data_IF_932496437545
#
_entry.id   IF_932496437545
#
_cell.length_a   1.000
_cell.length_b   1.000
_cell.length_c   1.000
_cell.angle_alpha   90.00
_cell.angle_beta   90.00
_cell.angle_gamma   90.00
#
_symmetry.space_group_name_H-M   'P 1'
#
loop_
_entity.id
_entity.type
_entity.pdbx_description
1 polymer ?
#
# COMPACT_ATOMS: atom_id res chain seq x y z
N UNK A 1 6.82 -3.80 13.93
CA UNK A 1 5.67 -4.12 12.59
C UNK A 1 4.13 -3.75 12.90
N UNK A 2 3.61 -3.09 11.74
CA UNK A 2 2.91 -2.31 11.81
C UNK A 2 1.16 -2.39 12.65
N UNK A 3 1.04 -3.38 12.94
CA UNK A 3 -0.43 -3.61 13.45
C UNK A 3 -1.36 -3.85 12.82
N UNK A 4 -1.33 -3.57 12.15
CA UNK A 4 -2.64 -3.65 11.03
C UNK A 4 -3.21 -5.27 10.70
N UNK A 5 -4.98 -4.62 10.74
CA UNK A 5 -5.82 -6.12 10.37
C UNK A 5 -6.88 -5.34 9.41
N UNK A 6 -7.31 -4.34 9.72
CA UNK A 6 -8.55 -3.79 8.43
C UNK A 6 -7.84 -2.90 7.89
N UNK A 7 -7.86 -2.98 6.64
CA UNK A 7 -7.48 -2.81 5.48
C UNK A 7 -8.53 -1.86 4.13
N UNK A 8 -7.99 -0.48 3.88
CA UNK A 8 -8.60 -0.29 2.51
C UNK A 8 -7.76 -0.85 1.79
N UNK A 9 -8.38 -1.31 0.45
CA UNK A 9 -7.13 -1.35 -0.46
C UNK A 9 -7.59 -0.66 -2.06
N UNK A 10 -6.64 -0.43 -1.95
CA UNK A 10 -6.60 0.46 -3.69
C UNK A 10 -5.87 0.09 -4.67
N UNK A 11 -6.19 0.01 -6.02
CA UNK A 11 -5.41 -0.60 -6.97
C UNK A 11 -6.26 0.18 -8.38
N UNK A 12 -5.24 -0.52 -9.43
CA UNK A 12 -5.79 0.21 -10.97
C UNK A 12 -6.36 -0.78 -11.48
N UNK A 13 -7.08 -1.86 -11.11
CA UNK A 13 -7.33 -2.78 -11.82
C UNK A 13 -8.77 -3.25 -11.64
N UNK A 14 -9.29 -3.95 -12.91
CA UNK A 14 -10.36 -4.27 -12.72
C UNK A 14 -11.25 -5.08 -11.56
N UNK A 15 -12.30 -4.94 -11.35
CA UNK A 15 -13.13 -5.54 -9.99
C UNK A 15 -12.86 -7.14 -9.97
N UNK A 16 -12.87 -8.02 -11.00
CA UNK A 16 -12.69 -9.43 -10.83
C UNK A 16 -10.92 -9.42 -10.12
N UNK A 17 -10.08 -8.69 -10.43
CA UNK A 17 -8.70 -8.82 -9.93
C UNK A 17 -8.71 -8.57 -8.17
N UNK A 18 -9.25 -7.38 -8.19
CA UNK A 18 -9.16 -7.10 -6.99
C UNK A 18 -10.24 -7.77 -5.99
N UNK A 19 -10.94 -8.21 -6.42
CA UNK A 19 -11.81 -9.20 -5.87
C UNK A 19 -11.24 -10.85 -5.28
N UNK A 20 -10.26 -10.97 -6.51
CA UNK A 20 -9.04 -12.33 -6.00
C UNK A 20 -7.80 -11.70 -5.01
N UNK A 21 -7.10 -10.29 -5.05
CA UNK A 21 -6.67 -9.73 -4.13
C UNK A 21 -7.25 -9.77 -2.61
N UNK A 22 -8.73 -9.43 -2.44
CA UNK A 22 -9.44 -9.45 -1.32
C UNK A 22 -9.43 -10.55 -0.77
N UNK A 23 -9.92 -11.64 -1.58
CA UNK A 23 -9.69 -13.02 -1.04
C UNK A 23 -8.80 -13.53 -0.58
N UNK A 24 -7.43 -12.80 -0.96
CA UNK A 24 -5.81 -13.53 -1.02
C UNK A 24 -5.48 -12.69 0.24
N UNK A 25 -5.82 -11.30 0.37
CA UNK A 25 -5.40 -10.75 1.82
C UNK A 25 -6.50 -11.53 3.13
N UNK A 26 -7.71 -11.69 2.47
CA UNK A 26 -8.39 -12.63 3.50
C UNK A 26 -7.88 -13.85 4.16
N UNK A 27 -7.48 -14.91 3.31
CA UNK A 27 -6.69 -15.57 3.55
C UNK A 27 -5.06 -15.71 4.15
N UNK A 28 -4.48 -14.36 4.47
CA UNK A 28 -3.47 -13.95 5.02
C UNK A 28 -4.03 -13.01 6.40
N UNK A 29 -5.59 -13.51 6.91
CA UNK A 29 -5.54 -13.03 8.20
C UNK A 29 -6.31 -11.63 8.12
N UNK A 30 -6.13 -10.87 6.83
CA UNK A 30 -6.56 -9.37 6.92
C UNK A 30 -7.91 -9.13 6.34
N UNK A 31 -9.05 -8.11 7.20
CA UNK A 31 -10.13 -7.69 6.68
C UNK A 31 -10.10 -6.41 5.66
N UNK A 32 -10.53 -7.06 4.23
CA UNK A 32 -10.68 -5.75 3.49
C UNK A 32 -11.88 -5.04 3.90
N UNK A 33 -12.12 -3.64 4.61
CA UNK A 33 -13.16 -2.81 4.78
C UNK A 33 -13.74 -2.23 4.11
N UNK A 34 -13.23 -1.41 2.58
CA UNK A 34 -13.29 -1.19 1.22
C UNK A 34 -12.31 -1.20 0.54
N UNK A 35 -12.63 -1.33 -0.96
CA UNK A 35 -12.26 -1.38 -1.82
C UNK A 35 -12.38 -0.34 -2.93
N UNK A 36 -11.38 -0.01 -3.86
CA UNK A 36 -11.46 0.69 -5.25
C UNK A 36 -10.46 0.19 -6.07
N UNK A 37 -10.85 -0.20 -7.19
CA UNK A 37 -10.25 -0.79 -8.65
C UNK A 37 -10.33 0.47 -9.37
N UNK A 38 -9.98 0.79 -10.31
CA UNK A 38 -10.07 1.72 -11.22
C UNK A 38 -10.86 1.13 -12.78
N UNK A 39 -10.43 0.12 -12.52
CA UNK A 39 -11.19 -0.89 -13.79
C UNK A 39 -9.90 -0.70 -15.23
N UNK A 40 -8.79 -0.35 -14.69
CA UNK A 40 -8.26 0.00 -16.24
C UNK A 40 -7.57 -1.42 -16.65
N UNK A 41 -7.37 -1.44 -17.85
CA UNK A 41 -7.42 -3.39 -18.33
C UNK A 41 -5.52 -3.13 -19.11
N UNK A 42 -5.10 -1.67 -19.92
CA UNK A 42 -4.09 -1.91 -20.68
C UNK A 42 -2.94 -2.27 -20.62
N UNK A 43 -2.71 -1.86 -18.48
CA UNK A 43 -1.46 -2.17 -18.51
C UNK A 43 -0.26 -0.96 -18.39
N UNK A 44 0.79 -1.13 -17.93
CA UNK A 44 1.96 -0.33 -18.14
C UNK A 44 1.58 0.95 -18.28
N UNK A 45 1.52 1.85 -19.98
CA UNK A 45 1.37 2.94 -20.16
C UNK A 45 0.07 3.81 -19.73
N UNK A 46 -1.22 3.14 -19.29
CA UNK A 46 -1.95 3.31 -18.57
C UNK A 46 -2.36 3.79 -17.19
N UNK A 47 -2.01 2.93 -16.43
CA UNK A 47 -1.26 2.96 -14.83
C UNK A 47 -0.39 4.04 -14.46
N UNK A 48 0.73 4.11 -15.59
CA UNK A 48 1.67 4.91 -15.30
C UNK A 48 1.41 6.70 -15.55
N UNK A 49 -0.42 6.77 -16.09
CA UNK A 49 -0.63 7.93 -16.40
C UNK A 49 -1.05 8.76 -15.12
N UNK A 50 -1.15 7.66 -14.14
CA UNK A 50 -1.96 8.56 -12.53
C UNK A 50 -0.96 8.83 -12.11
N UNK A 51 -0.62 10.20 -11.59
CA UNK A 51 0.11 10.59 -11.27
C UNK A 51 0.12 10.39 -9.41
N UNK A 52 1.13 10.69 -8.67
CA UNK A 52 1.29 10.05 -7.06
C UNK A 52 0.28 11.43 -6.70
N UNK A 53 0.01 12.19 -6.82
CA UNK A 53 -0.93 13.27 -6.75
C UNK A 53 -2.11 12.68 -6.35
N UNK A 54 -2.23 12.32 -8.22
CA UNK A 54 -3.80 11.22 -8.17
C UNK A 54 -3.83 10.32 -7.24
N UNK A 55 -2.82 9.74 -7.06
CA UNK A 55 -3.02 8.32 -6.18
C UNK A 55 -3.08 8.63 -4.56
N UNK A 56 -2.63 9.76 -4.20
CA UNK A 56 -2.78 10.49 -2.85
C UNK A 56 -4.10 10.75 -2.98
N UNK A 57 -4.96 12.00 -3.61
CA UNK A 57 -6.01 11.91 -3.95
C UNK A 57 -7.58 10.93 -3.51
N UNK A 58 -7.06 9.77 -4.37
CA UNK A 58 -8.15 9.19 -4.41
C UNK A 58 -7.79 7.81 -3.51
N UNK A 59 -6.92 7.97 -2.87
CA UNK A 59 -6.85 7.04 -1.13
C UNK A 59 -7.57 8.19 -0.03
N UNK A 60 -6.98 9.38 -0.04
CA UNK A 60 -7.86 10.37 0.76
C UNK A 60 -9.42 10.16 0.67
N UNK A 61 -10.00 10.43 -0.58
CA UNK A 61 -10.98 10.16 -0.84
C UNK A 61 -11.55 8.82 -0.54
N UNK A 62 -10.86 8.15 -0.49
CA UNK A 62 -11.51 6.51 0.17
C UNK A 62 -11.33 6.67 1.73
N UNK A 63 -10.95 7.52 2.53
CA UNK A 63 -11.09 7.30 3.89
C UNK A 63 -11.78 6.40 4.45
N UNK A 64 -12.09 5.39 5.46
CA UNK A 64 -12.65 4.81 6.50
C UNK A 64 -12.40 4.51 7.66
N UNK A 65 -13.11 5.04 8.95
CA UNK A 65 -12.50 5.75 9.99
C UNK A 65 -12.21 4.08 11.06
N UNK A 66 -12.91 3.10 10.21
CA UNK A 66 -12.81 1.76 10.90
C UNK A 66 -11.58 1.16 10.42
N UNK A 67 -10.66 1.47 9.16
CA UNK A 67 -9.58 1.28 8.86
C UNK A 67 -8.45 1.39 9.47
N UNK A 68 -7.00 -0.11 9.86
CA UNK A 68 -5.96 0.38 10.44
C UNK A 68 -5.14 1.19 9.60
N UNK A 69 -4.95 0.87 7.96
CA UNK A 69 -4.22 1.46 7.42
C UNK A 69 -4.38 1.32 5.45
N UNK A 70 -4.04 1.70 4.75
CA UNK A 70 -4.01 1.58 3.22
C UNK A 70 -3.40 0.36 2.62
N UNK A 71 -3.43 -0.35 1.78
CA UNK A 71 -2.42 -1.11 0.73
C UNK A 71 -3.18 -0.56 -1.07
N UNK A 72 -1.80 -0.17 -1.06
CA UNK A 72 -1.49 0.38 -2.41
C UNK A 72 -1.36 -0.64 -3.44
N UNK A 73 -1.86 -1.55 -4.12
CA UNK A 73 -1.74 -2.59 -4.84
C UNK A 73 -1.12 -2.45 -6.12
N UNK A 74 0.04 -2.19 -6.64
CA UNK A 74 0.35 -2.71 -7.90
C UNK A 74 1.71 -2.32 -8.12
N UNK A 75 2.71 -3.17 -8.79
CA UNK A 75 4.04 -2.56 -9.16
C UNK A 75 4.38 -1.94 -10.15
N UNK A 76 3.50 -1.77 -10.83
CA UNK A 76 3.56 -1.00 -12.30
C UNK A 76 3.17 0.42 -12.47
N UNK A 77 3.40 0.85 -11.37
CA UNK A 77 2.22 2.42 -10.85
C UNK A 77 3.47 3.31 -10.05
N UNK A 78 2.50 4.46 -9.98
CA UNK A 78 3.62 5.68 -9.41
C UNK A 78 3.15 6.19 -8.13
N UNK A 79 2.54 4.86 -7.64
CA UNK A 79 1.67 4.71 -5.64
C UNK A 79 2.66 5.12 -5.05
N UNK A 80 4.47 4.70 -5.18
CA UNK A 80 5.32 4.16 -3.99
C UNK A 80 5.66 5.83 -3.61
N UNK A 81 5.51 6.74 -4.49
CA UNK A 81 5.82 7.77 -4.67
C UNK A 81 4.59 8.69 -3.69
N UNK A 82 3.31 8.29 -3.67
CA UNK A 82 2.55 8.74 -2.88
C UNK A 82 2.29 8.25 -1.71
N UNK A 83 2.83 7.50 -0.86
CA UNK A 83 3.10 6.75 0.70
C UNK A 83 3.13 7.42 1.43
N UNK A 84 4.55 8.71 1.84
CA UNK A 84 4.31 9.77 2.83
C UNK A 84 3.36 10.77 2.73
N UNK A 85 2.87 11.16 1.68
CA UNK A 85 1.48 11.90 1.14
C UNK A 85 0.26 11.61 1.91
N UNK A 86 -0.26 10.07 1.78
CA UNK A 86 -1.69 9.34 2.00
C UNK A 86 -1.35 9.72 3.67
N UNK A 87 0.32 9.07 4.05
CA UNK A 87 -0.13 8.54 5.40
C UNK A 87 -0.13 9.69 6.44
N UNK A 88 0.44 11.01 6.17
CA UNK A 88 0.73 12.42 6.36
C UNK A 88 -1.09 12.75 6.57
N UNK A 89 -1.50 12.65 5.19
CA UNK A 89 -3.18 13.30 5.05
C UNK A 89 -4.26 12.46 6.12
N UNK A 90 -4.12 11.20 5.95
CA UNK A 90 -4.76 9.98 6.51
C UNK A 90 -4.85 10.25 8.05
N UNK A 91 -2.97 9.89 8.43
CA UNK A 91 -2.87 9.58 9.68
C UNK A 91 -2.86 8.03 9.93
N UNK A 92 -2.70 7.63 9.12
CA UNK A 92 -2.76 5.81 9.31
C UNK A 92 -1.62 5.70 8.39
N UNK A 93 -0.91 4.14 8.16
CA UNK A 93 0.06 3.37 7.59
C UNK A 93 -0.42 2.96 6.38
N UNK A 94 0.11 3.49 5.75
CA UNK A 94 0.58 3.01 4.00
C UNK A 94 1.15 1.87 3.53
N UNK A 95 0.87 0.92 3.14
CA UNK A 95 1.69 -0.28 2.38
C UNK A 95 1.32 -0.08 0.74
N UNK A 96 2.53 -0.43 -0.05
CA UNK A 96 2.60 -0.39 -1.77
C UNK A 96 3.21 -1.79 -1.77
N UNK A 97 2.76 -2.28 -2.93
CA UNK A 97 3.47 -3.36 -2.96
C UNK A 97 5.22 -3.96 -3.37
N UNK A 98 5.59 -2.72 -4.64
CA UNK A 98 6.79 -2.11 -4.64
C UNK A 98 8.05 -2.19 -2.97
N UNK A 99 6.81 -1.29 -2.44
CA UNK A 99 8.10 -0.56 -0.85
C UNK A 99 8.03 -1.71 0.11
N UNK A 100 7.20 -2.92 -0.13
CA UNK A 100 6.73 -4.22 0.90
C UNK A 100 7.83 -5.10 0.28
N UNK A 101 8.02 -4.71 -0.98
CA UNK A 101 9.33 -6.24 -1.61
C UNK A 101 10.41 -6.01 -1.42
N UNK A 102 10.51 -4.44 -1.10
CA UNK A 102 11.75 -4.00 -0.73
C UNK A 102 11.98 -3.98 0.47
N UNK A 103 10.83 -3.77 1.42
CA UNK A 103 11.43 -4.13 3.04
C UNK A 103 12.04 -5.69 2.88
N UNK A 104 10.92 -6.18 2.41
CA UNK A 104 11.32 -7.94 2.78
C UNK A 104 12.68 -8.18 2.15
N UNK A 105 12.90 -7.54 1.69
CA UNK A 105 14.44 -8.23 0.57
C UNK A 105 15.77 -7.35 1.58
N UNK A 106 15.40 -6.16 2.07
CA UNK A 106 16.42 -5.56 2.87
C UNK A 106 16.33 -6.02 4.28
N UNK A 107 15.56 -6.49 4.95
CA UNK A 107 15.64 -7.21 6.38
C UNK A 107 16.02 -8.52 5.66
N UNK A 108 16.04 -9.50 5.18
CA UNK A 108 16.88 -10.29 5.01
C UNK A 108 18.52 -10.39 4.47
N UNK A 109 18.60 -9.56 4.28
CA UNK A 109 20.41 -8.91 3.94
C UNK A 109 20.45 -8.32 5.91
N UNK A 110 19.79 -8.23 6.74
CA UNK A 110 19.81 -7.45 7.80
C UNK A 110 20.30 -6.20 7.79
N UNK A 111 19.67 -5.05 6.39
CA UNK A 111 19.73 -3.85 6.41
C UNK A 111 18.17 -3.50 7.15
N UNK A 112 18.66 -2.79 8.02
CA UNK A 112 17.31 -2.52 8.96
C UNK A 112 17.30 -0.93 9.24
N UNK A 113 18.07 0.24 8.73
CA UNK A 113 17.96 1.50 8.14
C UNK A 113 16.99 2.17 8.06
N UNK A 114 16.44 3.18 8.46
CA UNK A 114 15.55 4.03 7.89
C UNK A 114 15.18 4.57 6.54
N UNK A 115 14.45 4.57 5.66
CA UNK A 115 14.61 4.95 4.64
C UNK A 115 13.44 6.09 4.13
N UNK A 116 13.98 7.29 3.90
CA UNK A 116 12.72 8.33 3.90
C UNK A 116 12.43 8.45 2.48
N UNK A 117 11.24 8.91 2.39
CA UNK A 117 10.00 8.55 1.26
C UNK A 117 9.80 7.13 1.41
N UNK A 118 9.72 6.24 2.29
CA UNK A 118 8.89 5.31 2.25
C UNK A 118 8.04 5.17 3.39
N UNK A 119 7.72 5.82 3.86
CA UNK A 119 6.78 5.71 4.80
C UNK A 119 7.15 5.09 6.72
N UNK A 120 5.81 4.85 6.88
CA UNK A 120 6.15 3.84 8.04
C UNK A 120 6.46 2.58 8.18
N UNK A 121 6.61 2.00 7.15
CA UNK A 121 6.99 0.80 6.96
C UNK A 121 8.54 0.82 7.38
N UNK A 122 9.05 1.80 7.05
CA UNK A 122 10.44 1.96 6.58
C UNK A 122 10.73 3.09 7.74
N UNK A 123 9.86 3.09 8.90
CA UNK A 123 10.50 4.05 9.65
C UNK A 123 11.04 3.02 10.87
N UNK A 124 12.03 3.75 12.00
CA UNK A 124 13.22 3.35 12.79
C UNK A 124 12.32 1.95 13.85
N UNK A 125 10.86 2.29 13.85
CA UNK A 125 9.72 2.01 14.75
C UNK A 125 9.20 0.31 14.57
N UNK A 126 9.76 0.45 13.12
CA UNK A 126 9.37 -1.22 12.44
C UNK A 126 10.60 -1.95 12.17
N UNK A 127 11.59 -2.08 12.92
CA UNK A 127 12.60 -2.82 13.18
C UNK A 127 11.88 -3.95 13.45
N UNK A 128 12.35 -5.29 12.09
CA UNK A 128 11.87 -6.75 12.56
C UNK A 128 13.31 -7.26 13.13
N UNK A 129 13.19 -7.72 14.21
CA UNK A 129 13.95 -8.27 15.39
C UNK A 129 14.94 -8.88 15.28
N UNK A 130 16.00 -7.82 15.40
CA UNK A 130 17.35 -8.50 15.88
C UNK A 130 17.31 -8.58 17.13
N UNK A 131 16.99 -9.86 17.24
CA UNK A 131 17.29 -10.74 18.36
C UNK A 131 17.31 -12.56 18.46
#
# INVERSE_FOLDING_TARGET
QLRLRKLVLISPYEKAINEHEIEFLGEAGYEVVHDLGLGLRGGGDEYLRITPKEWTDLTVENRRAEADGYFLSCTATSMIDAIEDVERRLDRPVVNSNQAVLWSALRRLEVTEPIAGLGRLFDAANRAGAS
#
